data_IF_783729830883
#
_entry.id   IF_783729830883
#
_cell.length_a   1.000
_cell.length_b   1.000
_cell.length_c   1.000
_cell.angle_alpha   90.00
_cell.angle_beta   90.00
_cell.angle_gamma   90.00
#
_symmetry.space_group_name_H-M   'P 1'
#
loop_
_entity.id
_entity.type
_entity.pdbx_description
1 polymer ?
#
# COMPACT_ATOMS: atom_id res chain seq x y z
N UNK A 1 6.53 14.83 6.02
CA UNK A 1 7.14 13.52 6.08
C UNK A 1 7.67 13.04 7.33
N UNK A 2 8.50 14.10 7.96
CA UNK A 2 9.79 13.15 9.04
C UNK A 2 9.30 13.26 10.22
N UNK A 3 9.08 12.74 11.18
CA UNK A 3 8.31 11.98 12.26
C UNK A 3 9.20 11.70 13.11
N UNK A 4 9.82 11.82 14.23
CA UNK A 4 10.03 10.74 15.01
C UNK A 4 8.79 10.37 15.58
N UNK A 5 9.39 8.89 16.25
CA UNK A 5 8.84 7.63 16.43
C UNK A 5 8.17 7.79 17.62
N UNK A 6 7.73 8.95 18.62
CA UNK A 6 7.08 9.60 19.64
C UNK A 6 6.12 10.43 18.80
N UNK A 7 6.49 11.44 18.18
CA UNK A 7 5.27 12.29 17.20
C UNK A 7 4.17 11.53 16.45
N UNK A 8 5.20 10.25 15.51
CA UNK A 8 4.57 9.68 14.95
C UNK A 8 3.48 8.76 16.09
N UNK A 9 3.57 8.33 16.70
CA UNK A 9 2.62 7.63 18.06
C UNK A 9 1.63 8.67 18.19
N UNK A 10 1.90 9.78 18.38
CA UNK A 10 0.92 11.08 19.37
C UNK A 10 -0.21 11.49 18.05
N UNK A 11 0.20 11.11 17.15
CA UNK A 11 -0.34 11.67 16.36
C UNK A 11 -1.48 10.36 15.70
N UNK A 12 -1.13 9.45 15.71
CA UNK A 12 -1.97 8.38 15.50
C UNK A 12 -2.72 7.71 16.71
N UNK A 13 -2.70 8.24 18.06
CA UNK A 13 -3.37 8.24 18.92
C UNK A 13 -4.30 9.56 19.19
N UNK A 14 -3.62 10.93 18.97
CA UNK A 14 -4.81 11.95 18.41
C UNK A 14 -5.94 11.82 17.51
N UNK A 15 -5.28 11.59 16.11
CA UNK A 15 -5.99 11.39 14.39
C UNK A 15 -6.58 9.64 14.38
N UNK A 16 -6.42 9.03 14.42
CA UNK A 16 -6.87 7.24 14.66
C UNK A 16 -5.83 7.12 13.11
N UNK A 17 -4.86 7.74 12.47
CA UNK A 17 -4.56 7.29 11.27
C UNK A 17 -2.92 8.15 11.25
N UNK A 18 -1.76 7.70 10.56
CA UNK A 18 -0.80 8.64 10.27
C UNK A 18 -0.20 8.54 8.70
N UNK A 19 0.38 9.35 8.29
CA UNK A 19 0.78 8.67 6.84
C UNK A 19 2.61 9.65 7.26
N UNK A 20 3.37 8.69 7.32
CA UNK A 20 4.94 9.06 6.96
C UNK A 20 5.74 8.65 6.28
N UNK A 21 7.34 9.29 6.02
CA UNK A 21 7.94 9.24 4.76
C UNK A 21 8.83 7.71 6.21
N UNK A 22 10.06 7.34 4.96
CA UNK A 22 11.15 6.34 5.65
C UNK A 22 12.19 6.89 6.86
N UNK A 23 12.04 6.72 8.14
CA UNK A 23 12.70 6.94 9.11
C UNK A 23 14.02 6.62 9.32
N UNK A 24 15.21 7.27 9.85
CA UNK A 24 16.16 6.39 9.87
C UNK A 24 16.14 4.73 10.81
N UNK A 25 15.06 4.86 11.53
CA UNK A 25 14.71 4.01 12.73
C UNK A 25 14.12 2.67 11.92
N UNK A 26 13.70 2.92 10.55
CA UNK A 26 12.53 2.04 10.37
C UNK A 26 13.38 1.03 8.87
N UNK A 27 13.34 0.18 8.88
CA UNK A 27 13.97 -0.42 7.23
C UNK A 27 15.13 0.40 7.18
N UNK A 28 16.13 0.41 7.93
CA UNK A 28 16.99 1.51 6.93
C UNK A 28 18.45 0.49 6.20
N UNK A 29 18.43 -0.89 5.99
CA UNK A 29 19.15 -1.53 4.82
C UNK A 29 18.19 -1.45 3.80
N UNK A 30 16.81 -1.42 3.88
CA UNK A 30 15.83 -1.31 2.46
C UNK A 30 16.12 0.10 1.79
N UNK A 31 16.10 1.06 2.53
CA UNK A 31 16.30 2.36 2.43
C UNK A 31 17.49 2.68 1.39
N UNK A 32 19.03 1.81 1.61
CA UNK A 32 20.21 1.75 0.75
C UNK A 32 19.73 0.97 -0.29
N UNK A 33 19.17 -0.22 -0.05
CA UNK A 33 18.92 -1.17 -1.28
C UNK A 33 18.17 -0.59 -2.32
N UNK A 34 16.96 0.15 -1.79
CA UNK A 34 15.95 0.84 -3.17
C UNK A 34 16.65 1.75 -3.78
N UNK A 35 17.38 2.18 -3.06
CA UNK A 35 18.18 3.89 -3.86
C UNK A 35 19.45 3.19 -4.87
N UNK A 36 20.02 1.75 -4.70
CA UNK A 36 21.06 1.47 -5.44
C UNK A 36 20.01 0.86 -6.70
N UNK A 37 19.01 -0.11 -6.28
CA UNK A 37 18.17 -0.60 -7.41
C UNK A 37 17.77 0.92 -8.14
N UNK A 38 16.99 1.50 -7.88
CA UNK A 38 16.40 2.73 -8.61
C UNK A 38 17.24 2.64 -10.02
N UNK A 39 18.77 3.28 -9.26
CA UNK A 39 19.55 3.14 -10.59
C UNK A 39 20.70 1.96 -11.31
N UNK A 40 20.02 1.44 -11.28
CA UNK A 40 20.53 0.26 -11.20
C UNK A 40 19.68 -1.19 -12.12
N UNK A 41 18.76 -0.78 -12.43
CA UNK A 41 17.99 -1.62 -13.32
C UNK A 41 17.31 -2.51 -12.90
N UNK A 42 17.02 -2.80 -11.35
CA UNK A 42 16.89 -4.10 -10.65
C UNK A 42 15.69 -4.10 -9.65
N UNK A 43 15.16 -2.69 -10.34
CA UNK A 43 13.75 -2.76 -9.35
C UNK A 43 12.91 -3.63 -9.77
N UNK A 44 12.87 -4.18 -10.69
CA UNK A 44 11.12 -4.94 -11.63
C UNK A 44 11.47 -6.45 -10.43
N UNK A 45 12.45 -6.98 -9.66
CA UNK A 45 12.12 -8.46 -9.08
C UNK A 45 11.22 -7.99 -8.67
N UNK A 46 10.35 -9.05 -8.40
CA UNK A 46 9.37 -9.34 -7.72
C UNK A 46 9.41 -9.78 -5.94
N UNK A 47 11.01 -10.52 -5.83
CA UNK A 47 11.78 -10.52 -4.47
C UNK A 47 11.60 -9.88 -3.88
N UNK A 48 12.82 -8.14 -4.82
CA UNK A 48 13.22 -7.67 -4.49
C UNK A 48 11.85 -6.42 -3.86
N UNK A 49 10.76 -6.34 -4.61
CA UNK A 49 9.71 -5.63 -4.48
C UNK A 49 9.22 -6.48 -3.16
N UNK A 50 8.78 -7.62 -3.03
CA UNK A 50 8.20 -7.86 -2.25
C UNK A 50 9.08 -7.76 -0.59
N UNK A 51 10.51 -8.21 -0.40
CA UNK A 51 11.82 -7.64 0.28
C UNK A 51 11.22 -6.12 0.89
N UNK A 52 10.89 -5.36 -0.11
CA UNK A 52 11.10 -4.21 0.13
C UNK A 52 10.14 -3.45 0.81
N UNK A 53 9.20 -3.54 0.32
CA UNK A 53 7.76 -3.46 1.16
C UNK A 53 7.38 -4.27 2.23
N UNK A 54 7.36 -5.46 2.64
CA UNK A 54 6.88 -6.25 3.79
C UNK A 54 8.02 -5.41 4.77
N UNK A 55 9.45 -5.59 4.69
CA UNK A 55 10.27 -4.97 5.25
C UNK A 55 10.13 -4.09 6.46
N UNK A 56 9.37 -3.00 5.53
CA UNK A 56 9.36 -1.80 5.98
C UNK A 56 7.78 -1.70 6.91
N UNK A 57 7.10 -2.00 6.25
CA UNK A 57 5.38 -3.05 6.98
C UNK A 57 5.63 -3.39 8.22
N UNK A 58 6.35 -4.89 8.28
CA UNK A 58 6.58 -5.64 9.17
C UNK A 58 7.36 -4.72 10.47
N UNK A 59 8.45 -3.87 9.93
CA UNK A 59 9.27 -3.01 11.29
C UNK A 59 8.39 -1.93 11.98
N UNK A 60 7.18 -0.98 11.00
CA UNK A 60 6.12 -0.45 11.38
C UNK A 60 5.20 -1.38 12.85
N UNK A 61 4.95 -2.68 13.01
CA UNK A 61 4.71 -3.34 13.67
C UNK A 61 3.54 -3.51 13.58
N UNK A 62 2.81 -3.81 12.31
CA UNK A 62 0.87 -3.74 12.27
C UNK A 62 0.80 -4.83 12.49
N UNK A 63 -0.76 -5.47 12.87
CA UNK A 63 -1.29 -6.64 13.06
C UNK A 63 -2.13 -7.25 11.63
N UNK A 64 -1.90 -6.20 10.76
CA UNK A 64 -2.59 -6.83 9.50
C UNK A 64 -2.57 -5.66 8.76
N UNK A 65 -2.09 -6.19 6.87
CA UNK A 65 -1.77 -5.61 5.62
C UNK A 65 -2.58 -5.82 4.96
N UNK A 66 -3.59 -4.87 4.23
CA UNK A 66 -4.42 -4.82 2.80
C UNK A 66 -3.14 -4.45 1.46
N UNK A 67 -3.06 -5.10 0.75
CA UNK A 67 -1.99 -4.86 -0.53
C UNK A 67 -3.30 -4.29 -1.77
N UNK A 68 -2.71 -3.14 -2.42
CA UNK A 68 -3.17 -2.83 -3.64
C UNK A 68 -1.93 -3.04 -5.01
N UNK A 69 -2.10 -4.70 -5.49
CA UNK A 69 -1.45 -4.85 -6.20
C UNK A 69 -1.76 -4.64 -7.83
N UNK A 70 -1.12 -3.56 -8.09
CA UNK A 70 -1.00 -2.95 -9.78
C UNK A 70 -0.98 -4.26 -10.99
N UNK A 71 -1.93 -4.43 -11.77
CA UNK A 71 -1.45 -4.75 -13.08
C UNK A 71 -2.07 -4.08 -14.69
N UNK A 72 -1.00 -4.33 -15.52
CA UNK A 72 -1.40 -3.56 -16.62
C UNK A 72 -0.08 -2.51 -17.24
N UNK A 73 -0.83 -1.67 -18.35
CA UNK A 73 0.10 -1.17 -19.29
C UNK A 73 1.21 -0.30 -18.20
N UNK A 74 0.45 0.55 -17.13
CA UNK A 74 0.70 1.38 -16.23
C UNK A 74 1.86 0.81 -15.29
N UNK A 75 1.88 -0.75 -14.43
CA UNK A 75 2.19 -1.46 -13.43
C UNK A 75 3.26 -1.73 -13.83
N UNK A 76 4.50 -2.21 -12.37
CA UNK A 76 5.68 -2.71 -12.35
C UNK A 76 5.02 -4.10 -13.29
N UNK A 77 3.88 -4.93 -12.87
CA UNK A 77 3.51 -6.02 -13.12
C UNK A 77 2.86 -6.23 -14.61
N UNK A 78 2.96 -5.76 -15.21
CA UNK A 78 2.39 -5.91 -16.78
C UNK A 78 1.40 -6.99 -16.89
N UNK A 79 1.94 -8.09 -16.42
CA UNK A 79 0.64 -9.45 -16.97
C UNK A 79 -0.07 -9.95 -15.33
N UNK A 80 -1.16 -10.27 -15.63
CA UNK A 80 -1.87 -10.34 -14.54
C UNK A 80 -1.36 -11.81 -13.70
N UNK A 81 -0.85 -12.46 -14.25
CA UNK A 81 -0.10 -13.87 -13.47
C UNK A 81 1.32 -12.91 -12.92
N UNK A 82 2.24 -12.20 -13.23
CA UNK A 82 2.61 -11.61 -12.86
C UNK A 82 2.41 -10.98 -11.38
N UNK A 83 1.41 -10.45 -11.64
CA UNK A 83 0.71 -9.63 -10.46
C UNK A 83 0.03 -11.18 -9.03
N UNK A 84 0.00 -11.67 -9.91
CA UNK A 84 -0.98 -13.15 -9.00
C UNK A 84 0.35 -13.32 -7.97
N UNK A 85 1.52 -13.39 -8.75
CA UNK A 85 2.75 -14.09 -8.26
C UNK A 85 3.23 -13.30 -7.39
N UNK A 86 3.20 -11.87 -7.87
CA UNK A 86 4.01 -11.54 -6.44
C UNK A 86 3.31 -10.99 -5.49
N UNK A 87 1.68 -10.71 -5.42
CA UNK A 87 0.46 -11.08 -4.39
C UNK A 87 0.59 -12.04 -3.07
N UNK A 88 0.60 -13.31 -3.91
CA UNK A 88 1.05 -15.24 -3.34
C UNK A 88 2.37 -14.84 -2.78
N UNK A 89 2.78 -14.63 -3.03
CA UNK A 89 4.77 -14.11 -2.29
C UNK A 89 4.55 -13.32 -1.27
N UNK A 90 3.57 -12.24 -1.16
CA UNK A 90 3.81 -11.15 -0.07
C UNK A 90 2.63 -11.32 0.69
N UNK A 91 1.78 -12.07 0.60
CA UNK A 91 0.61 -12.73 1.40
C UNK A 91 1.46 -14.04 2.30
N UNK A 92 1.67 -14.60 1.52
CA UNK A 92 2.42 -15.35 2.17
C UNK A 92 3.63 -15.13 3.59
N UNK A 93 4.79 -14.35 2.95
CA UNK A 93 5.65 -13.56 3.71
C UNK A 93 5.33 -13.17 4.59
N UNK A 94 4.06 -12.19 4.94
CA UNK A 94 3.76 -11.89 5.65
C UNK A 94 3.19 -13.03 6.77
N UNK A 95 2.39 -13.62 6.47
CA UNK A 95 1.38 -14.59 6.94
C UNK A 95 2.90 -15.43 7.95
N UNK A 96 3.38 -15.89 7.38
CA UNK A 96 4.47 -16.52 8.10
C UNK A 96 5.37 -15.53 8.85
N UNK A 97 5.47 -14.18 8.77
CA UNK A 97 5.62 -13.25 9.71
C UNK A 97 4.06 -13.50 10.97
N UNK A 98 3.34 -13.94 11.02
CA UNK A 98 2.24 -13.92 12.28
C UNK A 98 1.41 -12.81 11.53
N UNK A 99 1.35 -12.21 10.52
CA UNK A 99 0.57 -10.97 10.40
C UNK A 99 -0.96 -11.57 9.43
N UNK A 100 -1.91 -10.67 9.65
CA UNK A 100 -3.21 -11.25 8.50
C UNK A 100 -3.29 -10.09 7.39
N UNK A 101 -2.97 -10.50 6.41
CA UNK A 101 -2.58 -10.40 4.48
C UNK A 101 -3.66 -10.25 4.13
N UNK A 102 -3.96 -9.94 3.23
CA UNK A 102 -4.98 -9.82 1.88
C UNK A 102 -4.68 -8.68 0.66
N UNK A 103 -4.54 -8.99 -0.29
CA UNK A 103 -4.19 -8.20 -1.94
C UNK A 103 -5.69 -8.87 -2.49
N UNK A 104 -5.77 -7.43 -3.25
CA UNK A 104 -6.46 -6.57 -4.38
C UNK A 104 -5.51 -6.87 -5.53
N UNK A 105 -5.64 -7.63 -6.62
CA UNK A 105 -4.80 -7.11 -7.77
C UNK A 105 -6.03 -6.37 -8.59
N UNK A 106 -5.54 -5.23 -9.14
CA UNK A 106 -6.25 -3.72 -9.46
C UNK A 106 -5.60 -3.56 -10.70
N UNK A 107 -6.33 -3.08 -11.70
CA UNK A 107 -6.46 -2.55 -12.74
C UNK A 107 -5.22 -1.18 -13.06
N UNK A 108 -4.42 -1.47 -13.89
CA UNK A 108 -3.52 0.08 -13.94
C UNK A 108 -3.24 0.19 -15.20
N UNK A 109 -4.31 -0.38 -16.69
CA UNK A 109 -4.21 -0.21 -18.25
C UNK A 109 -4.34 1.57 -18.37
N UNK A 110 -5.28 2.09 -17.66
CA UNK A 110 -5.36 3.52 -17.45
C UNK A 110 -4.97 4.40 -15.84
N UNK A 111 -4.68 5.43 -16.03
CA UNK A 111 -4.61 6.09 -14.55
C UNK A 111 -6.10 5.87 -13.81
N UNK A 112 -5.93 5.76 -12.65
CA UNK A 112 -7.19 5.56 -11.39
C UNK A 112 -7.46 7.21 -11.35
N UNK A 113 -8.52 7.84 -11.31
CA UNK A 113 -9.22 8.74 -10.94
C UNK A 113 -9.24 9.69 -12.37
N UNK A 114 -9.16 10.93 -12.55
CA UNK A 114 -8.93 11.90 -13.56
C UNK A 114 -8.06 12.47 -13.64
N UNK A 115 -7.56 12.75 -12.39
CA UNK A 115 -6.01 13.78 -11.80
C UNK A 115 -4.78 12.80 -11.99
N UNK A 116 -3.61 13.35 -12.61
CA UNK A 116 -2.68 13.19 -12.16
C UNK A 116 -1.57 14.33 -11.94
N UNK A 117 -0.99 13.91 -10.69
CA UNK A 117 0.22 15.15 -10.18
C UNK A 117 0.11 15.16 -8.81
N UNK A 118 0.18 16.20 -7.96
CA UNK A 118 0.55 16.92 -6.27
C UNK A 118 -0.91 17.10 -6.20
N UNK A 119 -0.96 18.36 -6.17
CA UNK A 119 -2.36 19.15 -5.67
C UNK A 119 -3.55 18.82 -6.56
N UNK A 120 -3.58 18.43 -7.96
CA UNK A 120 -5.00 18.09 -8.62
C UNK A 120 -5.18 16.68 -7.81
N UNK A 121 -4.17 15.70 -7.49
CA UNK A 121 -4.95 14.12 -6.87
C UNK A 121 -5.41 14.94 -5.39
N UNK A 122 -4.78 15.78 -4.56
CA UNK A 122 -5.24 16.26 -3.17
C UNK A 122 -6.33 16.39 -3.90
N UNK A 123 -6.78 17.92 -4.44
CA UNK A 123 -8.20 18.35 -4.78
C UNK A 123 -9.08 16.84 -4.88
N UNK A 124 -8.83 15.93 -5.84
CA UNK A 124 -9.68 15.18 -5.92
C UNK A 124 -10.12 14.36 -4.22
N UNK A 125 -9.03 13.60 -4.17
CA UNK A 125 -9.60 13.25 -2.32
C UNK A 125 -10.50 14.09 -1.53
N UNK A 126 -9.73 15.53 -1.86
CA UNK A 126 -11.28 15.89 -1.13
C UNK A 126 -12.55 15.92 -1.56
N UNK A 127 -12.57 15.72 -3.03
CA UNK A 127 -13.89 15.69 -3.70
C UNK A 127 -14.59 14.21 -3.08
N UNK A 128 -13.51 13.05 -3.17
CA UNK A 128 -14.06 11.83 -2.79
C UNK A 128 -14.72 11.39 -1.22
N UNK A 129 -13.77 12.03 -0.66
CA UNK A 129 -14.10 12.25 1.07
C UNK A 129 -15.85 12.77 1.31
N UNK A 130 -15.96 13.93 0.27
CA UNK A 130 -17.26 14.77 0.14
C UNK A 130 -18.40 13.80 -0.64
N UNK A 131 -18.20 12.90 -0.74
CA UNK A 131 -19.34 11.72 -1.48
C UNK A 131 -19.31 12.04 -3.05
N UNK A 132 -18.03 12.95 -3.82
CA UNK A 132 -17.99 13.33 -4.73
C UNK A 132 -16.83 12.43 -5.99
N UNK A 133 -16.67 13.24 -6.56
CA UNK A 133 -14.97 12.30 -7.38
C UNK A 133 -15.59 11.14 -8.42
N UNK A 134 -14.51 10.51 -8.89
CA UNK A 134 -14.42 9.69 -9.70
C UNK A 134 -14.89 8.42 -9.13
N UNK A 135 -15.47 7.55 -9.98
CA UNK A 135 -16.49 6.40 -9.96
C UNK A 135 -15.24 5.08 -9.32
N UNK A 136 -14.37 5.19 -10.36
CA UNK A 136 -13.23 3.68 -9.90
C UNK A 136 -12.73 3.91 -8.98
N UNK A 137 -12.01 5.44 -8.83
CA UNK A 137 -11.12 5.60 -7.82
C UNK A 137 -12.12 5.51 -6.35
N UNK A 138 -13.36 6.12 -5.77
CA UNK A 138 -14.32 5.71 -5.15
C UNK A 138 -14.78 4.24 -4.35
N UNK A 139 -14.67 2.96 -5.66
CA UNK A 139 -14.66 2.03 -5.60
C UNK A 139 -13.96 1.09 -4.92
N UNK A 140 -12.73 1.60 -5.85
CA UNK A 140 -11.70 1.03 -5.25
C UNK A 140 -11.13 1.26 -3.43
N UNK A 141 -11.60 2.45 -3.30
CA UNK A 141 -10.71 2.79 -1.68
C UNK A 141 -11.77 2.10 -1.00
N UNK A 142 -13.62 1.74 -1.24
CA UNK A 142 -14.46 0.94 -0.73
C UNK A 142 -13.84 -0.21 -0.75
N UNK A 143 -13.49 -0.88 -1.50
CA UNK A 143 -13.21 -2.74 -2.06
C UNK A 143 -11.41 -2.45 -0.80
N UNK A 144 -10.82 -1.88 -0.63
CA UNK A 144 -10.07 -1.68 0.19
C UNK A 144 -10.05 -1.33 1.78
N UNK A 145 -10.89 -0.52 1.79
CA UNK A 145 -11.52 -0.20 3.07
C UNK A 145 -12.48 -1.24 4.15
N UNK A 146 -13.06 -2.07 2.61
CA UNK A 146 -13.95 -2.96 3.45
C UNK A 146 -13.20 -4.20 3.98
N UNK A 147 -12.08 -4.76 2.93
CA UNK A 147 -10.84 -5.42 3.32
C UNK A 147 -10.24 -5.48 4.88
N UNK A 148 -9.77 -4.33 4.81
CA UNK A 148 -9.22 -3.86 6.08
C UNK A 148 -10.12 -3.50 7.42
N UNK A 149 -11.31 -3.50 7.25
CA UNK A 149 -12.44 -3.42 8.19
C UNK A 149 -12.49 -5.00 9.07
N UNK A 150 -12.22 -5.49 7.52
CA UNK A 150 -12.71 -7.27 7.78
C UNK A 150 -11.39 -8.03 8.34
N UNK A 151 -10.36 -7.21 8.01
CA UNK A 151 -9.18 -7.78 8.56
C UNK A 151 -8.62 -7.67 10.05
N UNK A 152 -9.39 -6.46 9.89
CA UNK A 152 -9.29 -5.81 11.71
C UNK A 152 -10.35 -6.55 12.41
N UNK A 153 -11.18 -6.80 12.12
CA UNK A 153 -12.45 -8.11 12.90
C UNK A 153 -13.48 -7.25 13.30
N UNK A 154 -13.61 -5.76 12.05
CA UNK A 154 -14.16 -4.70 12.68
C UNK A 154 -16.21 -5.67 12.11
N UNK A 155 -15.50 -5.98 10.77
CA UNK A 155 -17.01 -6.42 10.05
C UNK A 155 -16.56 -8.06 10.05
N UNK A 156 -17.96 -8.80 9.69
CA UNK A 156 -17.95 -10.36 9.71
C UNK A 156 -17.90 -10.64 8.12
N UNK A 157 -17.71 -9.32 7.25
CA UNK A 157 -17.35 -10.08 5.47
C UNK A 157 -16.71 -8.77 4.71
N UNK A 158 -16.13 -8.93 4.02
CA UNK A 158 -15.70 -7.26 3.08
C UNK A 158 -16.76 -6.44 2.75
N UNK A 159 -18.03 -6.91 2.60
CA UNK A 159 -19.31 -6.17 2.31
C UNK A 159 -20.23 -5.44 3.22
N UNK A 160 -19.96 -6.12 4.06
CA UNK A 160 -20.51 -5.05 5.37
C UNK A 160 -19.96 -4.09 5.71
#
# INVERSE_FOLDING_TARGET
MNLSVADFRRVLQACGCAMIGQTAEIAPADRKLYALRDVTSTVESPYLICASIMSKKLAEGIDGLVLDIKTGSGAFMKKEVHAVFLAELMVETGERMGKKMMALITDMDQPLGRYVGNALEVQEVVEVLQGRGPEDLRQLCSELAGSMFFLGGITRTVAE
#
